data_IF_489349547495
#
_entry.id   IF_489349547495
#
_cell.length_a   1.000
_cell.length_b   1.000
_cell.length_c   1.000
_cell.angle_alpha   90.00
_cell.angle_beta   90.00
_cell.angle_gamma   90.00
#
_symmetry.space_group_name_H-M   'P 1'
#
loop_
_entity.id
_entity.type
_entity.pdbx_description
1 polymer ?
#
# COMPACT_ATOMS: atom_id res chain seq x y z
N UNK A 1 -2.88 -32.57 20.81
CA UNK A 1 -1.66 -32.06 19.96
C UNK A 1 -1.83 -30.17 19.71
N UNK A 2 -0.66 -29.50 19.78
CA UNK A 2 -0.71 -28.46 18.89
C UNK A 2 -1.19 -28.13 17.74
N UNK A 3 -0.77 -28.78 16.52
CA UNK A 3 -0.98 -28.70 15.61
C UNK A 3 -2.69 -29.40 14.99
N UNK A 4 -3.30 -29.95 15.98
CA UNK A 4 -5.12 -30.51 16.28
C UNK A 4 -5.50 -28.78 16.73
N UNK A 5 -4.99 -28.17 17.97
CA UNK A 5 -5.51 -26.96 18.30
C UNK A 5 -5.49 -25.76 17.09
N UNK A 6 -4.48 -26.07 16.54
CA UNK A 6 -4.41 -24.75 15.11
C UNK A 6 -5.12 -25.09 14.05
N UNK A 7 -5.56 -26.42 13.78
CA UNK A 7 -6.48 -27.17 13.02
C UNK A 7 -7.89 -25.86 13.66
N UNK A 8 -8.60 -26.92 14.71
CA UNK A 8 -9.69 -25.83 15.33
C UNK A 8 -9.88 -24.55 15.29
N UNK A 9 -8.30 -23.78 15.39
CA UNK A 9 -7.92 -22.23 15.13
C UNK A 9 -8.68 -21.89 14.04
N UNK A 10 -8.05 -22.47 13.30
CA UNK A 10 -8.72 -22.22 11.16
C UNK A 10 -10.21 -22.34 11.22
N UNK A 11 -10.56 -23.98 11.78
CA UNK A 11 -12.07 -24.12 11.47
C UNK A 11 -12.85 -23.37 12.44
N UNK A 12 -12.60 -22.50 13.38
CA UNK A 12 -13.52 -20.97 14.06
C UNK A 12 -12.86 -19.90 13.46
N UNK A 13 -12.62 -19.99 11.93
CA UNK A 13 -12.31 -18.60 11.52
C UNK A 13 -11.19 -18.15 11.24
N UNK A 14 -10.26 -18.16 12.49
CA UNK A 14 -8.85 -17.93 12.96
C UNK A 14 -7.91 -17.78 11.88
N UNK A 15 -7.02 -17.09 11.42
CA UNK A 15 -6.33 -16.76 10.08
C UNK A 15 -4.85 -16.73 10.86
N UNK A 16 -4.65 -15.83 11.87
CA UNK A 16 -3.53 -15.67 12.67
C UNK A 16 -3.93 -15.40 14.27
N UNK A 17 -2.56 -15.68 14.59
CA UNK A 17 -2.49 -15.59 16.23
C UNK A 17 -1.02 -15.05 16.89
N UNK A 18 -1.06 -14.60 18.44
CA UNK A 18 -0.15 -13.98 18.90
C UNK A 18 0.64 -15.26 19.65
N UNK A 19 1.69 -15.19 20.29
CA UNK A 19 1.76 -15.83 21.02
C UNK A 19 1.57 -15.83 22.61
N UNK A 20 1.41 -14.94 22.79
CA UNK A 20 0.64 -14.55 24.02
C UNK A 20 -0.70 -15.03 23.78
N UNK A 21 -1.79 -15.06 22.80
CA UNK A 21 -3.12 -15.52 22.83
C UNK A 21 -3.14 -16.55 22.97
N UNK A 22 -1.55 -17.58 22.28
CA UNK A 22 -1.47 -19.51 22.58
C UNK A 22 -1.13 -19.63 23.51
N UNK A 23 -0.22 -18.82 24.59
CA UNK A 23 -0.28 -19.39 25.69
C UNK A 23 -1.27 -18.49 26.80
N UNK A 24 -1.97 -18.38 26.43
CA UNK A 24 -4.25 -17.84 27.49
C UNK A 24 -4.33 -19.58 26.91
N UNK A 25 -4.12 -19.48 25.61
CA UNK A 25 -5.31 -20.66 25.79
C UNK A 25 -5.07 -22.27 25.41
N UNK A 26 -3.53 -22.04 25.76
CA UNK A 26 -3.29 -23.98 25.64
C UNK A 26 -2.49 -23.86 26.85
N UNK A 27 -2.75 -24.57 28.11
CA UNK A 27 -2.42 -25.21 29.16
C UNK A 27 -0.81 -25.68 28.73
N UNK A 28 0.26 -25.10 28.45
CA UNK A 28 1.83 -25.75 28.74
C UNK A 28 2.90 -24.95 28.74
N UNK A 29 3.96 -25.25 28.87
CA UNK A 29 5.04 -24.54 29.30
C UNK A 29 5.78 -23.49 27.91
N UNK A 30 5.78 -22.45 28.52
CA UNK A 30 6.39 -21.49 26.86
C UNK A 30 7.63 -22.24 26.19
N UNK A 31 8.53 -23.19 26.90
CA UNK A 31 9.35 -23.72 25.90
C UNK A 31 8.85 -24.86 24.79
N UNK A 32 7.60 -25.26 25.42
CA UNK A 32 7.36 -26.60 24.90
C UNK A 32 6.19 -26.27 24.00
N UNK A 33 5.84 -24.94 23.81
CA UNK A 33 4.97 -24.35 22.75
C UNK A 33 6.11 -23.76 22.13
N UNK A 34 7.00 -22.98 21.77
CA UNK A 34 8.04 -22.73 21.35
C UNK A 34 8.58 -23.83 20.07
N UNK A 35 8.89 -24.96 20.64
CA UNK A 35 9.07 -25.95 20.58
C UNK A 35 8.52 -26.69 19.49
N UNK A 36 7.02 -26.82 19.87
CA UNK A 36 6.17 -27.04 19.06
C UNK A 36 5.29 -26.32 17.49
N UNK A 37 5.69 -24.99 17.78
CA UNK A 37 5.65 -23.59 16.79
C UNK A 37 6.28 -24.12 15.65
N UNK A 38 7.95 -24.27 16.19
CA UNK A 38 9.19 -24.40 15.51
C UNK A 38 8.62 -25.41 14.31
N UNK A 39 8.64 -26.75 14.69
CA UNK A 39 7.90 -27.97 14.18
C UNK A 39 6.94 -27.83 13.26
N UNK A 40 5.86 -26.98 13.17
CA UNK A 40 4.62 -26.70 12.51
C UNK A 40 4.85 -25.45 11.29
N UNK A 41 6.36 -24.22 11.72
CA UNK A 41 6.81 -23.80 10.84
C UNK A 41 7.76 -24.51 9.66
N UNK A 42 8.52 -25.54 10.27
CA UNK A 42 9.63 -26.42 9.48
C UNK A 42 8.45 -27.29 8.46
N UNK A 43 7.11 -27.78 8.85
CA UNK A 43 6.46 -27.94 8.23
C UNK A 43 5.43 -27.38 7.02
N UNK A 44 5.60 -26.12 7.78
CA UNK A 44 4.54 -24.63 6.38
C UNK A 44 3.71 -24.71 6.83
N UNK A 45 2.66 -25.39 7.97
CA UNK A 45 1.60 -25.13 8.72
C UNK A 45 1.69 -24.01 8.81
N UNK A 46 2.00 -22.71 9.49
CA UNK A 46 2.75 -21.31 10.26
C UNK A 46 3.64 -20.87 9.46
N UNK A 47 3.03 -20.09 9.30
CA UNK A 47 4.21 -18.73 8.92
C UNK A 47 4.37 -17.43 10.22
N UNK A 48 5.83 -16.87 9.96
CA UNK A 48 5.77 -16.24 10.99
C UNK A 48 6.00 -14.93 10.54
N UNK A 49 5.16 -13.95 9.91
CA UNK A 49 5.25 -12.80 9.20
C UNK A 49 6.12 -11.54 10.13
N UNK A 50 5.84 -12.37 11.63
CA UNK A 50 6.20 -10.87 12.57
C UNK A 50 6.64 -11.78 14.06
N UNK A 51 7.73 -10.89 14.21
CA UNK A 51 8.17 -11.87 15.64
C UNK A 51 7.12 -11.92 17.36
N UNK A 52 6.64 -13.27 17.12
CA UNK A 52 5.65 -13.37 17.93
C UNK A 52 4.33 -13.15 17.44
N UNK A 53 3.96 -12.88 15.96
CA UNK A 53 2.96 -12.98 15.37
C UNK A 53 2.96 -14.46 14.37
N UNK A 54 2.01 -15.51 14.54
CA UNK A 54 1.42 -16.33 13.42
C UNK A 54 1.02 -16.04 12.52
N UNK A 55 0.71 -17.03 11.30
CA UNK A 55 -0.38 -16.81 10.29
C UNK A 55 -0.64 -18.34 10.06
N UNK A 56 -1.67 -18.56 10.07
CA UNK A 56 -2.15 -20.05 9.78
C UNK A 56 -2.06 -20.41 7.98
N UNK A 57 -1.14 -21.36 7.61
CA UNK A 57 -1.27 -21.19 6.32
C UNK A 57 -1.56 -22.66 5.80
N UNK A 58 -2.88 -22.16 5.13
CA UNK A 58 -3.63 -23.61 4.43
C UNK A 58 -2.80 -24.08 3.57
N UNK A 59 -3.18 -25.68 3.33
CA UNK A 59 -2.47 -26.24 2.03
C UNK A 59 -2.29 -25.41 0.73
N UNK A 60 -3.19 -24.78 0.21
CA UNK A 60 -3.13 -24.00 -0.60
C UNK A 60 -2.11 -22.93 -0.94
N UNK A 61 -1.77 -22.44 0.14
CA UNK A 61 -0.97 -21.21 0.21
C UNK A 61 0.34 -22.00 0.74
N UNK A 62 1.09 -23.31 0.52
CA UNK A 62 2.06 -23.81 1.35
C UNK A 62 2.99 -23.65 0.33
N UNK A 63 2.94 -23.77 -1.30
CA UNK A 63 3.76 -23.36 -1.95
C UNK A 63 4.33 -21.66 -2.04
N UNK A 64 3.74 -21.23 -1.48
CA UNK A 64 3.76 -19.54 -1.32
C UNK A 64 4.72 -19.49 -0.21
N UNK A 65 4.30 -20.09 0.69
CA UNK A 65 5.26 -20.30 2.24
C UNK A 65 4.70 -19.07 3.21
N UNK A 66 3.69 -18.71 3.23
CA UNK A 66 2.65 -17.64 4.12
C UNK A 66 1.16 -17.44 3.44
N UNK A 67 0.22 -17.09 4.15
CA UNK A 67 -0.84 -16.35 3.29
C UNK A 67 -0.38 -15.42 2.20
N UNK A 68 -1.15 -14.93 1.36
CA UNK A 68 -1.25 -13.56 0.63
C UNK A 68 -0.94 -11.91 1.82
N UNK A 69 -0.49 -11.29 0.96
CA UNK A 69 -0.48 -9.91 2.18
C UNK A 69 -1.52 -9.51 2.91
N UNK A 70 -2.58 -9.06 2.30
CA UNK A 70 -3.92 -8.54 2.09
C UNK A 70 -4.73 -9.61 3.70
N UNK A 71 -4.42 -10.78 3.43
CA UNK A 71 -5.13 -11.75 4.64
C UNK A 71 -4.42 -11.79 5.51
N UNK A 72 -3.06 -11.17 5.89
CA UNK A 72 -3.03 -10.61 7.58
C UNK A 72 -2.42 -9.67 7.73
N UNK A 73 -2.28 -8.78 6.53
CA UNK A 73 -1.92 -7.30 7.05
C UNK A 73 -2.94 -6.35 8.31
N UNK A 74 -4.40 -6.79 8.20
CA UNK A 74 -5.47 -6.44 8.93
C UNK A 74 -5.03 -7.11 10.62
N UNK A 75 -5.02 -8.40 11.04
CA UNK A 75 -4.27 -8.65 11.90
C UNK A 75 -2.89 -8.95 12.66
N UNK A 76 -2.25 -8.17 11.69
CA UNK A 76 -0.77 -7.75 12.07
C UNK A 76 -1.01 -6.33 12.28
N UNK A 77 -1.78 -5.76 11.86
CA UNK A 77 -1.81 -3.93 12.06
C UNK A 77 -2.27 -4.38 13.53
N UNK A 78 -3.58 -4.50 13.41
CA UNK A 78 -4.46 -4.50 15.09
C UNK A 78 -3.32 -5.15 15.91
N UNK A 79 -2.61 -6.30 15.76
CA UNK A 79 -1.81 -6.80 16.81
C UNK A 79 -0.59 -5.69 17.26
N UNK A 80 0.14 -4.78 16.54
CA UNK A 80 0.70 -3.75 16.66
C UNK A 80 0.33 -2.32 17.02
N UNK A 81 -1.07 -2.56 16.62
CA UNK A 81 -2.03 -1.39 17.67
C UNK A 81 -1.61 0.16 16.43
N UNK A 82 -1.22 0.06 15.21
CA UNK A 82 -0.84 0.85 14.34
C UNK A 82 -2.32 1.14 13.24
N UNK A 83 -1.98 2.28 13.10
CA UNK A 83 -2.94 2.91 11.68
C UNK A 83 -1.70 2.52 10.73
N UNK A 84 -2.99 2.25 9.06
CA UNK A 84 -2.22 1.43 8.37
C UNK A 84 -3.19 1.88 7.70
N UNK A 85 -2.63 1.55 5.95
CA UNK A 85 -3.80 1.80 4.71
C UNK A 85 -2.50 1.25 3.64
N UNK A 86 -3.29 -0.29 2.90
CA UNK A 86 -2.62 -0.75 1.51
C UNK A 86 -3.21 0.98 0.78
N UNK A 87 -1.71 0.97 0.20
CA UNK A 87 -1.80 2.68 -1.32
C UNK A 87 -0.89 1.70 -1.84
N UNK A 88 -0.23 2.57 -2.50
CA UNK A 88 0.49 3.22 -4.13
C UNK A 88 0.14 2.08 -4.48
N UNK A 89 1.05 1.03 -5.52
CA UNK A 89 0.58 0.12 -6.67
C UNK A 89 0.09 -0.81 -6.43
N UNK A 90 -0.15 -1.72 -4.82
CA UNK A 90 -1.04 -2.53 -4.24
C UNK A 90 -2.45 -1.91 -4.07
N UNK A 91 -2.38 -0.50 -4.01
CA UNK A 91 -3.85 -0.05 -4.32
C UNK A 91 -4.71 0.15 -5.22
N UNK A 92 -3.42 0.47 -6.53
CA UNK A 92 -4.27 0.58 -7.76
C UNK A 92 -4.55 -0.28 -8.31
N UNK A 93 -4.05 -1.56 -7.98
CA UNK A 93 -4.28 -3.15 -8.47
C UNK A 93 -5.99 -3.02 -8.02
N UNK A 94 -6.48 -2.68 -6.62
CA UNK A 94 -7.61 -3.24 -6.42
C UNK A 94 -8.97 -1.71 -7.22
N UNK A 95 -8.05 -0.71 -7.71
CA UNK A 95 -9.05 0.05 -8.64
C UNK A 95 -8.96 0.36 -9.87
N UNK A 96 -8.34 -1.38 -10.59
CA UNK A 96 -8.24 -1.42 -11.83
C UNK A 96 -6.74 -1.60 -12.49
N UNK A 97 -6.08 -0.98 -12.13
CA UNK A 97 -4.28 -0.85 -12.50
C UNK A 97 -4.09 -2.29 -12.61
N UNK A 98 -4.45 -3.14 -13.47
CA UNK A 98 -4.14 -4.55 -13.22
C UNK A 98 -3.17 -5.11 -14.29
N UNK A 99 -2.55 -4.28 -15.21
CA UNK A 99 -1.67 -4.90 -15.88
C UNK A 99 -0.19 -4.95 -15.15
N UNK A 100 0.01 -4.39 -14.38
CA UNK A 100 1.25 -4.36 -13.30
C UNK A 100 1.12 -4.70 -12.01
N UNK A 101 0.49 -6.65 -11.90
CA UNK A 101 0.69 -6.76 -10.43
C UNK A 101 2.20 -6.94 -9.80
N UNK A 102 1.88 -5.80 -8.66
CA UNK A 102 3.21 -5.39 -8.21
C UNK A 102 3.35 -7.10 -6.85
N UNK A 103 4.97 -7.21 -7.05
CA UNK A 103 5.35 -8.72 -6.70
C UNK A 103 5.56 -8.27 -5.31
N UNK A 104 5.26 -7.46 -4.99
CA UNK A 104 5.46 -6.53 -3.54
C UNK A 104 4.22 -5.80 -2.92
N UNK A 105 3.65 -6.28 -1.84
CA UNK A 105 2.68 -5.85 -1.07
C UNK A 105 2.93 -4.30 -0.27
N UNK A 106 2.41 -3.50 -0.54
CA UNK A 106 3.11 -1.96 -0.55
C UNK A 106 1.85 -1.47 0.92
N UNK A 107 2.46 -1.42 1.71
CA UNK A 107 1.20 -1.14 3.19
C UNK A 107 2.24 0.19 3.89
N UNK A 108 0.99 1.52 3.67
CA UNK A 108 1.55 2.76 4.13
C UNK A 108 1.11 3.01 5.75
N UNK A 109 2.16 3.19 6.83
CA UNK A 109 2.49 3.39 7.81
C UNK A 109 2.94 4.41 8.67
N UNK A 110 2.51 4.91 10.20
CA UNK A 110 2.85 6.40 10.98
C UNK A 110 4.38 6.01 10.78
N UNK A 111 5.25 5.01 11.31
CA UNK A 111 6.37 5.04 11.64
C UNK A 111 7.53 3.83 10.60
N UNK A 112 8.72 4.31 10.46
CA UNK A 112 9.00 3.03 9.35
C UNK A 112 9.27 1.65 10.06
N UNK A 113 9.36 0.79 9.03
CA UNK A 113 9.41 -0.84 9.71
C UNK A 113 10.11 -1.27 8.76
N UNK A 114 10.16 -2.21 9.21
CA UNK A 114 11.14 -3.25 8.21
C UNK A 114 10.56 -3.97 7.74
N UNK A 115 11.13 -4.48 5.95
CA UNK A 115 10.04 -4.87 5.12
C UNK A 115 9.62 -6.43 5.47
N UNK A 116 8.66 -7.10 5.60
CA UNK A 116 8.56 -8.67 5.83
C UNK A 116 8.68 -9.46 4.53
N UNK A 117 9.27 -10.43 4.87
CA UNK A 117 9.43 -11.39 3.77
C UNK A 117 9.23 -12.86 4.43
N UNK A 118 8.30 -13.31 4.29
CA UNK A 118 7.53 -14.83 5.02
C UNK A 118 7.07 -15.54 3.59
N UNK A 119 8.17 -16.54 3.18
CA UNK A 119 8.47 -17.03 2.00
C UNK A 119 8.81 -16.56 0.94
N UNK A 120 7.68 -16.77 -0.07
CA UNK A 120 7.75 -15.72 -1.15
C UNK A 120 6.72 -14.43 -1.13
N UNK A 121 6.04 -14.03 -0.10
CA UNK A 121 5.64 -13.12 0.79
C UNK A 121 6.25 -11.81 0.39
N UNK A 122 6.26 -10.81 0.06
CA UNK A 122 6.89 -9.82 0.16
C UNK A 122 6.21 -8.68 0.85
N UNK A 123 5.93 -7.49 2.37
CA UNK A 123 5.38 -6.50 2.34
C UNK A 123 6.48 -5.20 2.78
N UNK A 124 6.20 -4.20 1.89
CA UNK A 124 7.28 -3.06 1.71
C UNK A 124 5.82 -2.22 3.07
N UNK A 125 6.57 -1.81 3.43
CA UNK A 125 6.06 -0.16 4.66
C UNK A 125 6.57 0.75 4.53
N UNK A 126 5.80 2.12 3.95
CA UNK A 126 6.16 3.25 3.33
C UNK A 126 5.75 4.27 4.57
N UNK A 127 6.11 5.52 5.11
CA UNK A 127 5.81 5.89 5.79
C UNK A 127 4.83 7.19 5.52
N UNK A 128 3.98 7.33 5.69
CA UNK A 128 2.85 8.71 5.56
C UNK A 128 2.77 9.30 7.09
N UNK A 129 3.19 10.52 7.15
CA UNK A 129 2.86 11.35 8.22
C UNK A 129 1.88 11.61 8.87
N UNK A 130 0.88 12.51 7.92
CA UNK A 130 -0.60 12.08 8.36
C UNK A 130 -1.76 11.06 7.92
N UNK A 131 -1.66 9.65 8.13
CA UNK A 131 -1.72 8.66 7.79
C UNK A 131 -3.25 8.33 8.17
N UNK A 132 -3.75 8.59 9.33
CA UNK A 132 -4.73 8.69 9.83
C UNK A 132 -5.74 9.99 9.31
N UNK A 133 -5.62 11.14 8.61
CA UNK A 133 -6.59 11.78 8.03
C UNK A 133 -6.22 11.24 6.38
N UNK A 134 -5.92 10.75 6.06
CA UNK A 134 -6.01 9.94 4.54
C UNK A 134 -7.43 9.11 4.17
N UNK A 135 -8.25 9.83 3.48
CA UNK A 135 -9.31 8.52 3.37
C UNK A 135 -8.79 7.41 2.60
N UNK A 136 -9.86 6.45 3.55
CA UNK A 136 -9.87 4.48 3.01
C UNK A 136 -11.06 4.63 2.65
N UNK A 137 -11.07 3.54 2.28
CA UNK A 137 -12.05 2.64 2.02
C UNK A 137 -12.30 1.35 2.30
N UNK A 138 -12.83 0.20 2.97
CA UNK A 138 -13.06 -1.05 3.55
C UNK A 138 -12.76 -1.85 2.16
N UNK A 139 -12.44 -2.97 1.92
CA UNK A 139 -11.74 -3.98 1.12
C UNK A 139 -11.98 -5.54 1.71
N UNK A 140 -13.57 -6.34 1.23
CA UNK A 140 -12.90 -7.44 1.80
C UNK A 140 -11.85 -8.41 1.21
N UNK A 141 -11.33 -9.08 2.16
CA UNK A 141 -10.80 -10.41 2.00
C UNK A 141 -11.24 -11.47 2.05
N UNK A 142 -10.38 -12.81 1.65
CA UNK A 142 -11.01 -14.09 2.00
C UNK A 142 -10.75 -14.23 3.43
N UNK A 143 -9.86 -13.62 4.67
CA UNK A 143 -9.59 -13.41 5.86
C UNK A 143 -9.96 -12.41 6.51
N UNK A 144 -10.77 -10.80 6.33
CA UNK A 144 -11.18 -9.93 6.80
C UNK A 144 -11.23 -9.07 6.22
N UNK A 145 -11.58 -7.55 6.63
CA UNK A 145 -11.40 -6.58 6.01
C UNK A 145 -10.67 -5.63 6.38
N UNK A 146 -10.07 -5.29 4.95
CA UNK A 146 -8.31 -4.88 4.75
C UNK A 146 -8.64 -3.18 4.56
N UNK A 147 -7.95 -1.79 5.11
CA UNK A 147 -8.29 -0.52 4.55
C UNK A 147 -7.43 -0.52 3.39
N UNK A 148 -8.09 -0.15 2.53
CA UNK A 148 -7.61 0.52 0.92
C UNK A 148 -7.40 1.67 0.65
N UNK A 149 -6.86 2.67 0.41
CA UNK A 149 -6.93 4.12 0.32
C UNK A 149 -7.79 4.12 -0.87
N UNK A 150 -8.78 5.39 -0.67
CA UNK A 150 -9.45 5.31 -2.00
C UNK A 150 -8.69 6.13 -3.58
N UNK A 151 -9.39 6.21 -4.74
CA UNK A 151 -8.48 6.49 -5.98
C UNK A 151 -7.71 7.81 -6.00
N UNK A 152 -8.08 8.35 -5.41
CA UNK A 152 -8.02 10.02 -5.14
C UNK A 152 -6.51 9.81 -4.57
N UNK A 153 -6.31 9.24 -3.13
CA UNK A 153 -5.37 9.08 -2.16
C UNK A 153 -4.37 8.46 -2.92
N UNK A 154 -4.73 7.50 -3.59
CA UNK A 154 -3.98 6.22 -4.03
C UNK A 154 -3.16 7.06 -5.52
N UNK A 155 -3.57 7.56 -6.10
CA UNK A 155 -3.04 8.99 -6.79
C UNK A 155 -1.98 9.63 -6.47
N UNK A 156 -2.23 10.23 -5.21
CA UNK A 156 -1.30 10.94 -4.48
C UNK A 156 -0.05 10.61 -4.27
N UNK A 157 -0.17 9.55 -3.62
CA UNK A 157 0.64 8.15 -2.94
C UNK A 157 1.38 8.06 -4.21
N UNK A 158 0.74 7.67 -5.51
CA UNK A 158 1.95 7.40 -6.82
C UNK A 158 2.90 8.50 -7.23
N UNK A 159 1.98 9.60 -7.16
CA UNK A 159 2.61 10.94 -7.64
C UNK A 159 3.78 11.12 -6.61
N UNK A 160 3.38 10.93 -4.85
CA UNK A 160 4.36 11.56 -4.11
C UNK A 160 5.49 10.90 -3.79
N UNK A 161 5.37 9.31 -3.61
CA UNK A 161 6.50 8.20 -3.58
C UNK A 161 6.24 7.50 -5.04
N UNK A 162 6.70 8.06 -5.45
CA UNK A 162 6.87 7.73 -7.20
C UNK A 162 7.99 6.45 -7.00
N UNK A 163 8.94 6.89 -6.45
CA UNK A 163 9.84 5.92 -6.45
C UNK A 163 9.89 4.59 -5.93
N UNK A 164 8.85 4.17 -4.91
CA UNK A 164 8.54 3.05 -4.52
C UNK A 164 7.52 2.15 -5.82
N UNK A 165 7.10 3.02 -6.68
CA UNK A 165 5.89 3.33 -8.24
C UNK A 165 7.00 2.57 -8.96
N UNK A 166 7.95 2.14 -9.18
CA UNK A 166 9.24 2.12 -10.31
C UNK A 166 9.06 3.59 -11.56
N UNK A 167 9.36 4.36 -10.89
CA UNK A 167 9.35 6.12 -11.29
C UNK A 167 8.03 6.61 -11.95
N UNK A 168 8.24 7.76 -12.35
CA UNK A 168 7.28 8.36 -12.97
C UNK A 168 6.73 8.17 -14.19
N UNK A 169 7.02 7.00 -15.35
CA UNK A 169 6.71 6.70 -16.85
C UNK A 169 5.71 5.38 -16.02
N UNK A 170 5.79 4.85 -14.83
CA UNK A 170 5.12 3.60 -14.64
C UNK A 170 4.17 4.29 -13.95
N UNK A 171 4.46 5.45 -12.94
CA UNK A 171 2.88 6.21 -12.24
C UNK A 171 1.89 6.34 -13.70
N UNK A 172 2.44 7.29 -14.56
CA UNK A 172 1.88 7.89 -15.42
C UNK A 172 0.84 6.69 -16.23
N UNK A 173 1.53 4.95 -16.22
CA UNK A 173 0.65 4.27 -17.04
C UNK A 173 -0.62 3.84 -15.91
N UNK A 174 0.37 3.42 -14.94
CA UNK A 174 -1.08 3.72 -13.52
C UNK A 174 -2.25 4.41 -13.53
N UNK A 175 -1.43 5.37 -13.44
CA UNK A 175 -2.40 6.79 -13.56
C UNK A 175 -3.80 6.54 -14.48
N UNK A 176 -2.84 6.12 -16.02
CA UNK A 176 -4.21 6.24 -17.12
C UNK A 176 -5.10 5.32 -16.92
N UNK A 177 -4.63 4.32 -16.26
CA UNK A 177 -5.72 3.10 -15.81
C UNK A 177 -7.03 3.31 -15.04
N UNK A 178 -6.38 4.27 -13.95
CA UNK A 178 -7.39 4.73 -13.06
C UNK A 178 -8.03 6.10 -13.12
N UNK A 179 -7.61 6.74 -14.03
CA UNK A 179 -8.53 7.74 -14.69
C UNK A 179 -10.49 7.47 -14.33
N UNK A 180 -10.65 6.60 -14.64
CA UNK A 180 -11.76 6.59 -14.82
C UNK A 180 -12.51 6.23 -12.98
N UNK A 181 -11.68 6.22 -12.54
CA UNK A 181 -12.74 5.58 -11.02
C UNK A 181 -12.37 6.47 -10.21
N UNK A 182 -11.49 8.01 -10.68
CA UNK A 182 -10.98 9.11 -10.02
C UNK A 182 -12.48 9.95 -9.83
N UNK A 183 -12.50 10.57 -8.68
CA UNK A 183 -13.41 11.77 -8.41
C UNK A 183 -12.94 12.73 -8.49
N UNK A 184 -13.10 14.19 -9.58
CA UNK A 184 -12.64 15.40 -9.42
C UNK A 184 -12.23 15.82 -8.17
N UNK A 185 -13.65 15.64 -7.49
CA UNK A 185 -13.83 17.04 -6.22
C UNK A 185 -13.19 16.28 -5.71
N UNK A 186 -13.34 14.89 -5.09
CA UNK A 186 -12.93 14.30 -4.11
C UNK A 186 -11.03 14.43 -4.11
N UNK A 187 -10.74 14.70 -5.43
CA UNK A 187 -9.24 14.82 -5.73
C UNK A 187 -8.70 16.04 -5.25
N UNK A 188 -9.35 17.32 -5.30
CA UNK A 188 -9.11 18.40 -4.61
C UNK A 188 -9.28 18.35 -2.99
N UNK A 189 -10.17 17.62 -2.80
CA UNK A 189 -10.53 17.28 -1.16
C UNK A 189 -8.98 16.54 -0.58
N UNK A 190 -8.49 15.41 -1.26
CA UNK A 190 -7.04 15.08 -0.79
C UNK A 190 -6.06 15.87 -1.31
N UNK A 191 -5.76 16.97 -1.88
CA UNK A 191 -4.87 17.93 -2.27
C UNK A 191 -4.82 17.94 -1.20
N UNK A 192 -5.74 18.80 0.12
CA UNK A 192 -5.20 19.75 1.21
C UNK A 192 -4.64 18.49 1.94
N UNK A 193 -4.81 17.11 2.27
CA UNK A 193 -4.07 16.11 2.81
C UNK A 193 -2.67 15.96 2.38
N UNK A 194 -2.34 16.37 1.35
CA UNK A 194 -0.92 16.04 0.58
C UNK A 194 -0.05 17.52 0.29
N UNK A 195 1.26 17.57 0.27
CA UNK A 195 2.36 18.41 -0.08
C UNK A 195 2.20 18.77 -1.31
N UNK A 196 2.33 20.45 -1.28
CA UNK A 196 1.35 21.15 -2.50
C UNK A 196 2.67 20.61 -3.94
N UNK A 197 3.78 20.19 -3.60
CA UNK A 197 4.60 19.49 -4.79
C UNK A 197 4.18 18.34 -5.24
N UNK A 198 3.37 17.48 -4.33
CA UNK A 198 2.61 16.25 -5.27
C UNK A 198 1.66 16.71 -5.82
N UNK A 199 0.57 18.00 -5.20
CA UNK A 199 -0.59 18.01 -6.20
C UNK A 199 0.06 18.74 -7.58
N UNK A 200 1.14 19.75 -7.53
CA UNK A 200 1.95 19.96 -8.76
C UNK A 200 2.07 18.75 -9.66
N UNK A 201 2.67 17.75 -8.94
CA UNK A 201 3.26 16.61 -10.11
C UNK A 201 2.12 15.86 -10.52
N UNK A 202 1.04 15.13 -9.61
CA UNK A 202 0.18 14.80 -9.93
C UNK A 202 -1.17 15.21 -10.82
N UNK A 203 -1.01 16.22 -10.76
CA UNK A 203 -2.09 17.39 -12.11
C UNK A 203 -1.08 17.39 -13.58
N UNK A 204 -0.03 17.56 -13.45
CA UNK A 204 1.05 17.30 -14.37
C UNK A 204 0.60 16.12 -15.41
N UNK A 205 0.72 14.79 -14.23
CA UNK A 205 0.83 13.55 -14.51
C UNK A 205 -0.93 13.60 -15.34
N UNK A 206 -1.57 13.51 -14.34
CA UNK A 206 -3.30 13.49 -14.88
C UNK A 206 -3.06 13.96 -16.08
N UNK A 207 -2.81 15.37 -16.68
CA UNK A 207 -2.87 16.63 -17.81
C UNK A 207 -2.38 14.86 -19.35
N UNK A 208 -1.20 14.57 -18.54
CA UNK A 208 -0.86 13.87 -19.90
C UNK A 208 -1.60 12.51 -19.99
N UNK A 209 -2.34 11.90 -19.27
CA UNK A 209 -2.85 10.77 -19.39
C UNK A 209 -4.05 10.63 -19.57
N UNK A 210 -4.90 11.91 -18.51
CA UNK A 210 -6.57 12.02 -18.73
C UNK A 210 -6.96 12.85 -19.40
N UNK A 211 -8.68 12.86 -19.08
CA UNK A 211 -9.59 14.21 -19.92
C UNK A 211 -9.44 15.22 -19.05
N UNK A 212 -9.62 16.68 -19.48
CA UNK A 212 -9.57 17.78 -19.31
C UNK A 212 -10.50 17.69 -17.61
N UNK A 213 -11.59 16.75 -17.44
CA UNK A 213 -12.78 16.55 -16.46
C UNK A 213 -12.01 16.06 -15.07
N UNK A 214 -10.88 15.48 -15.32
CA UNK A 214 -9.81 15.28 -14.34
C UNK A 214 -9.36 15.51 -13.67
N UNK A 215 -8.05 16.77 -14.31
CA UNK A 215 -7.36 17.61 -13.66
C UNK A 215 -7.75 18.85 -13.50
N UNK A 216 -8.46 19.43 -14.42
CA UNK A 216 -9.22 20.67 -14.17
C UNK A 216 -9.57 21.45 -13.15
N UNK A 217 -10.39 20.77 -11.58
CA UNK A 217 -10.25 21.64 -10.45
C UNK A 217 -9.19 20.92 -9.92
N UNK A 218 -8.31 20.33 -10.38
CA UNK A 218 -6.77 20.17 -9.70
C UNK A 218 -6.31 21.48 -9.97
N UNK A 219 -6.20 22.17 -11.02
CA UNK A 219 -5.28 23.00 -11.54
C UNK A 219 -5.84 24.83 -11.06
N UNK A 220 -7.43 24.57 -10.95
CA UNK A 220 -8.04 25.33 -10.01
C UNK A 220 -7.33 25.73 -8.70
N UNK A 221 -7.41 24.33 -8.06
CA UNK A 221 -6.66 24.41 -6.67
C UNK A 221 -4.99 24.98 -6.87
N UNK A 222 -4.40 24.86 -7.53
CA UNK A 222 -2.93 24.89 -7.81
C UNK A 222 -2.89 26.29 -7.70
N UNK A 223 -3.65 26.79 -8.56
CA UNK A 223 -3.87 28.20 -9.28
C UNK A 223 -4.07 29.33 -8.05
N UNK A 224 -5.42 28.84 -7.11
CA UNK A 224 -5.75 29.47 -5.93
C UNK A 224 -4.96 29.39 -5.26
N UNK A 225 -3.84 28.23 -4.92
CA UNK A 225 -2.40 28.25 -3.96
C UNK A 225 -1.53 29.07 -4.34
N UNK A 226 -1.74 29.67 -5.19
CA UNK A 226 -0.09 29.94 -5.94
C UNK A 226 1.20 29.70 -5.66
N UNK A 227 1.54 28.62 -5.56
CA UNK A 227 3.03 27.84 -4.94
C UNK A 227 4.11 27.80 -5.48
N UNK A 228 5.09 27.83 -4.78
CA UNK A 228 6.35 28.01 -5.44
C UNK A 228 7.05 27.07 -6.49
N UNK A 229 7.47 27.33 -7.55
CA UNK A 229 8.33 26.28 -8.62
C UNK A 229 8.53 25.12 -8.39
N UNK A 230 8.54 23.47 -8.80
CA UNK A 230 8.99 22.52 -8.55
C UNK A 230 9.32 22.10 -9.58
N UNK A 231 10.51 21.37 -10.09
CA UNK A 231 10.79 20.47 -10.36
C UNK A 231 9.83 19.01 -10.62
N UNK A 232 9.63 18.65 -12.31
CA UNK A 232 8.58 17.04 -11.97
C UNK A 232 9.07 16.24 -11.11
N UNK A 233 10.90 16.16 -12.16
CA UNK A 233 11.63 14.94 -10.99
C UNK A 233 12.69 15.60 -10.39
N UNK A 234 12.26 15.62 -8.66
CA UNK A 234 13.38 16.28 -8.29
C UNK A 234 14.86 15.92 -8.10
N UNK A 235 15.00 14.50 -8.53
CA UNK A 235 16.75 14.05 -8.87
C UNK A 235 17.16 14.11 -10.24
N UNK A 236 16.51 15.40 -11.12
CA UNK A 236 16.79 15.78 -12.61
C UNK A 236 17.29 17.55 -12.24
N UNK A 237 18.28 17.87 -13.44
CA UNK A 237 18.79 19.21 -13.67
C UNK A 237 17.38 20.15 -14.10
N UNK A 238 17.34 21.23 -13.61
CA UNK A 238 15.95 21.81 -14.33
C UNK A 238 16.64 22.65 -15.23
N UNK A 239 18.07 22.88 -15.79
CA UNK A 239 18.58 23.53 -16.54
C UNK A 239 17.78 23.11 -18.21
N UNK A 240 17.53 24.28 -19.02
CA UNK A 240 17.00 24.08 -20.14
C UNK A 240 15.67 23.33 -20.00
N UNK A 241 14.33 22.85 -18.59
CA UNK A 241 13.59 22.49 -18.48
C UNK A 241 12.23 23.59 -19.23
N UNK A 242 11.54 23.04 -20.06
CA UNK A 242 10.24 23.69 -20.14
C UNK A 242 9.04 23.98 -19.06
N UNK A 243 9.18 25.64 -18.89
CA UNK A 243 7.99 25.70 -17.69
C UNK A 243 6.58 25.54 -18.28
N UNK A 244 5.94 24.73 -16.90
CA UNK A 244 4.74 24.67 -17.34
C UNK A 244 3.72 25.89 -16.03
N UNK A 245 3.38 26.56 -16.70
CA UNK A 245 3.11 27.28 -15.98
C UNK A 245 1.47 27.13 -14.94
N UNK A 246 0.33 26.46 -15.63
CA UNK A 246 -0.34 25.78 -15.41
C UNK A 246 -0.13 24.63 -13.68
N UNK A 247 0.81 24.02 -13.61
CA UNK A 247 1.32 23.41 -12.32
C UNK A 247 2.28 23.78 -11.70
N UNK A 248 2.68 25.03 -12.19
CA UNK A 248 4.02 25.83 -11.36
C UNK A 248 5.42 24.74 -11.55
N UNK A 249 5.21 23.98 -12.90
CA UNK A 249 6.09 23.02 -12.69
C UNK A 249 7.54 23.50 -13.55
N UNK A 250 8.38 22.87 -13.61
CA UNK A 250 9.06 22.81 -14.55
C UNK A 250 9.40 21.44 -15.28
N UNK A 251 9.42 20.87 -16.25
CA UNK A 251 8.98 19.53 -16.74
C UNK A 251 10.67 19.31 -17.29
N UNK A 252 11.48 19.17 -16.14
CA UNK A 252 12.79 18.12 -16.50
C UNK A 252 13.52 16.72 -16.49
N UNK A 253 11.72 16.25 -17.05
CA UNK A 253 12.60 14.76 -17.55
C UNK A 253 10.89 14.51 -18.52
N UNK A 254 11.02 13.78 -19.44
CA UNK A 254 10.19 12.96 -20.13
C UNK A 254 9.61 11.90 -19.35
N UNK A 255 7.93 12.31 -19.75
CA UNK A 255 7.52 10.71 -18.88
C UNK A 255 6.62 10.27 -20.43
N UNK A 256 6.52 8.96 -20.28
CA UNK A 256 6.29 8.05 -21.28
C UNK A 256 5.20 6.77 -20.44
N UNK A 257 3.89 6.66 -21.04
CA UNK A 257 2.85 6.01 -20.41
C UNK A 257 2.89 4.83 -21.58
N UNK A 258 2.75 3.97 -20.96
CA UNK A 258 2.29 2.76 -21.80
C UNK A 258 0.95 2.35 -21.88
N UNK A 259 0.68 2.69 -22.90
CA UNK A 259 -1.03 2.14 -23.40
C UNK A 259 -0.89 2.00 -24.42
#
# INVERSE_FOLDING_TARGET
MLSEKISHFAAEGISSFSFSELEQRISSSPTALKSALRRLMKKGEIAMPYQGFYVIVPPEYRSLGCRPAEQFIPDLMNYLGEYYYVGLLSAAEYHGAAHHRPQVFQVMVAKPRRTIISGKVQVNFIVRGNIEAIPTQPRNTVSGIMKLSTPEATAFDLAGYYRHCGWLDNVATVLSEMVEVIDPEKLVTVAELSPITWVQRLGYLLETVGSEEIWQPLAGYVNAKNPVRSPLLPSATIKGARFNKRWQIYVNTKVESEI
#
